data_IF_665962578961
#
_entry.id   IF_665962578961
#
_cell.length_a   1.000
_cell.length_b   1.000
_cell.length_c   1.000
_cell.angle_alpha   90.00
_cell.angle_beta   90.00
_cell.angle_gamma   90.00
#
_symmetry.space_group_name_H-M   'P 1'
#
loop_
_entity.id
_entity.type
_entity.pdbx_description
1 polymer ?
#
# COMPACT_ATOMS: atom_id res chain seq x y z
N UNK A 1 -7.36 12.45 -13.52
CA UNK A 1 -7.82 12.47 -11.79
C UNK A 1 -8.60 11.76 -10.84
N UNK A 2 -8.06 11.15 -10.21
CA UNK A 2 -9.13 10.24 -9.74
C UNK A 2 -10.06 10.80 -8.25
N UNK A 3 -11.60 10.30 -8.58
CA UNK A 3 -12.35 11.25 -8.27
C UNK A 3 -12.61 11.33 -7.34
N UNK A 4 -13.04 9.87 -6.72
CA UNK A 4 -13.25 9.01 -4.97
C UNK A 4 -12.20 8.50 -4.57
N UNK A 5 -11.87 8.97 -2.95
CA UNK A 5 -11.40 8.08 -2.09
C UNK A 5 -10.98 6.43 -2.77
N UNK A 6 -12.01 5.84 -2.35
CA UNK A 6 -11.89 4.50 -2.95
C UNK A 6 -10.90 3.88 -3.98
N UNK A 7 -11.71 5.29 -5.30
CA UNK A 7 -10.64 4.62 -6.57
C UNK A 7 -9.34 5.43 -6.11
N UNK A 8 -8.62 6.11 -5.57
CA UNK A 8 -7.21 6.01 -5.26
C UNK A 8 -6.90 5.45 -4.37
N UNK A 9 -7.66 4.47 -3.52
CA UNK A 9 -6.83 3.31 -2.73
C UNK A 9 -7.08 2.44 -3.43
N UNK A 10 -8.02 1.60 -4.38
CA UNK A 10 -8.03 1.06 -5.73
C UNK A 10 -6.66 0.84 -6.53
N UNK A 11 -6.50 2.40 -7.27
CA UNK A 11 -5.56 2.43 -7.90
C UNK A 11 -4.24 2.55 -7.21
N UNK A 12 -4.33 2.63 -6.16
CA UNK A 12 -2.92 2.36 -5.98
C UNK A 12 -2.17 0.69 -5.31
N UNK A 13 -3.25 -0.18 -5.03
CA UNK A 13 -3.08 -1.45 -4.51
C UNK A 13 -2.84 -2.08 -5.46
N UNK A 14 -3.75 -1.57 -6.74
CA UNK A 14 -3.27 -2.46 -8.43
C UNK A 14 -2.32 -1.96 -8.90
N UNK A 15 -1.76 -0.93 -8.43
CA UNK A 15 -0.22 -0.34 -8.96
C UNK A 15 0.51 -1.09 -8.39
N UNK A 16 0.44 -0.99 -7.22
CA UNK A 16 1.81 -1.73 -6.00
C UNK A 16 1.58 -3.20 -6.47
N UNK A 17 0.65 -4.12 -6.41
CA UNK A 17 0.43 -5.16 -6.99
C UNK A 17 1.36 -5.43 -8.68
N UNK A 18 0.65 -4.79 -9.98
CA UNK A 18 1.54 -4.62 -11.04
C UNK A 18 2.99 -4.66 -10.95
N UNK A 19 3.29 -3.52 -10.22
CA UNK A 19 4.81 -3.44 -10.16
C UNK A 19 5.36 -4.14 -9.51
N UNK A 20 4.92 -5.04 -8.83
CA UNK A 20 5.53 -6.03 -7.73
C UNK A 20 6.02 -7.20 -8.45
N UNK A 21 5.04 -7.90 -9.39
CA UNK A 21 4.85 -8.75 -10.34
C UNK A 21 5.87 -8.32 -11.54
N UNK A 22 5.85 -7.26 -12.02
CA UNK A 22 6.45 -6.38 -13.35
C UNK A 22 7.81 -6.36 -13.05
N UNK A 23 7.82 -5.63 -11.85
CA UNK A 23 9.67 -5.48 -11.65
C UNK A 23 10.52 -6.22 -10.48
N UNK A 24 9.62 -7.47 -9.94
CA UNK A 24 10.18 -8.38 -9.61
C UNK A 24 10.97 -7.55 -7.72
N UNK A 25 10.61 -6.34 -7.75
CA UNK A 25 11.27 -5.76 -6.85
C UNK A 25 10.20 -4.65 -6.19
N UNK A 26 9.98 -5.37 -4.37
CA UNK A 26 9.13 -4.93 -3.33
C UNK A 26 9.08 -3.06 -2.87
N UNK A 27 10.73 -2.89 -3.93
CA UNK A 27 10.84 -1.42 -3.41
C UNK A 27 10.36 -0.42 -4.36
N UNK A 28 10.61 -1.45 -5.50
CA UNK A 28 9.75 -0.40 -6.34
C UNK A 28 8.77 -0.26 -6.82
N UNK A 29 7.80 -1.75 -6.17
CA UNK A 29 6.49 -1.60 -5.80
C UNK A 29 5.64 -0.52 -5.07
N UNK A 30 6.93 -0.29 -3.81
CA UNK A 30 6.52 0.90 -2.89
C UNK A 30 6.74 2.04 -2.97
N UNK A 31 8.02 2.49 -4.32
CA UNK A 31 8.11 3.53 -4.36
C UNK A 31 6.90 4.11 -5.42
N UNK A 32 7.13 3.52 -6.10
CA UNK A 32 6.11 4.51 -7.72
C UNK A 32 5.08 5.06 -7.77
N UNK A 33 4.14 3.62 -6.79
CA UNK A 33 2.35 3.91 -6.59
C UNK A 33 2.68 4.75 -5.29
N UNK A 34 3.39 4.41 -4.53
CA UNK A 34 3.77 5.56 -3.28
C UNK A 34 3.78 6.92 -3.57
N UNK A 35 4.81 6.96 -4.47
CA UNK A 35 5.20 8.71 -5.01
C UNK A 35 3.92 9.33 -5.48
N UNK A 36 3.69 8.41 -7.26
CA UNK A 36 3.06 9.15 -7.62
C UNK A 36 1.61 9.54 -7.22
N UNK A 37 1.07 8.92 -6.32
CA UNK A 37 -0.23 8.88 -6.12
C UNK A 37 -0.38 10.28 -4.52
N UNK A 38 0.85 10.84 -4.39
CA UNK A 38 1.03 11.46 -3.17
C UNK A 38 0.07 12.77 -3.60
N UNK A 39 0.23 13.13 -4.81
CA UNK A 39 -0.61 14.73 -5.13
C UNK A 39 -2.16 14.76 -4.95
N UNK A 40 -2.86 13.50 -5.30
CA UNK A 40 -3.92 13.02 -5.17
C UNK A 40 -4.34 12.26 -3.55
N UNK A 41 -3.45 12.39 -2.87
CA UNK A 41 -3.67 12.10 -1.05
C UNK A 41 -3.78 13.44 -0.27
N UNK A 42 -2.61 14.35 -1.24
CA UNK A 42 -2.96 16.14 -0.47
C UNK A 42 -4.40 16.66 -1.04
N UNK A 43 -4.79 16.67 -1.96
CA UNK A 43 -5.77 17.13 -2.81
C UNK A 43 -7.24 16.98 -1.67
N UNK A 44 -6.93 15.62 -1.35
CA UNK A 44 -8.42 14.84 -0.49
C UNK A 44 -7.88 14.98 1.08
N UNK A 45 -6.97 15.63 1.42
CA UNK A 45 -6.31 16.13 3.04
C UNK A 45 -6.17 14.92 3.92
N UNK A 46 -5.98 13.75 3.13
CA UNK A 46 -5.77 12.29 3.40
C UNK A 46 -4.40 12.08 4.15
N UNK A 47 -4.08 11.75 5.67
CA UNK A 47 -2.86 11.50 6.56
C UNK A 47 -2.06 10.89 5.79
N UNK A 48 -0.86 11.03 5.72
CA UNK A 48 0.40 10.70 4.78
C UNK A 48 0.52 8.80 5.53
N UNK A 49 0.04 8.62 6.51
CA UNK A 49 -0.12 7.13 7.07
C UNK A 49 -1.07 6.33 6.37
N UNK A 50 -1.84 7.25 6.03
CA UNK A 50 -2.84 5.73 5.20
C UNK A 50 -2.44 5.56 4.10
N UNK A 51 -1.22 6.88 2.93
CA UNK A 51 -0.39 6.20 2.34
C UNK A 51 0.26 5.21 2.58
N UNK A 52 0.99 5.62 3.40
CA UNK A 52 2.29 4.46 3.70
C UNK A 52 1.52 3.01 4.50
N UNK A 53 0.53 2.76 4.75
CA UNK A 53 -0.32 1.78 5.45
C UNK A 53 -1.14 0.92 4.24
N UNK A 54 -1.34 1.65 3.37
CA UNK A 54 -1.59 1.12 1.97
C UNK A 54 -0.23 0.25 1.18
N UNK A 55 0.70 1.39 1.07
CA UNK A 55 1.86 0.42 0.69
C UNK A 55 2.47 -0.89 0.93
N UNK A 56 2.02 -0.66 2.33
CA UNK A 56 2.79 -2.07 3.20
C UNK A 56 1.43 -2.77 2.81
N UNK A 57 0.20 -2.85 2.97
CA UNK A 57 -0.88 -4.01 2.65
C UNK A 57 -0.72 -4.49 1.14
N UNK A 58 -0.25 -3.43 0.15
CA UNK A 58 -0.48 -3.93 -1.19
C UNK A 58 0.71 -4.25 -2.01
N UNK A 59 2.00 -3.82 -1.37
CA UNK A 59 3.64 -4.16 -1.84
C UNK A 59 4.01 -4.92 -1.44
N UNK A 60 4.32 -4.62 0.15
CA UNK A 60 5.06 -5.43 1.23
C UNK A 60 4.82 -6.80 1.12
N UNK A 61 3.03 -7.16 1.89
CA UNK A 61 2.65 -8.52 1.73
C UNK A 61 2.40 -9.44 0.47
N UNK A 62 1.91 -8.28 -0.59
CA UNK A 62 2.41 -9.40 -1.92
C UNK A 62 3.74 -9.87 -2.52
N UNK A 63 4.73 -9.55 -2.01
CA UNK A 63 6.29 -9.37 -2.67
C UNK A 63 6.75 -10.99 -2.56
N UNK A 64 6.19 -11.55 -1.87
CA UNK A 64 6.32 -13.25 -2.28
C UNK A 64 5.61 -14.14 -2.63
N UNK A 65 4.39 -13.67 -3.37
CA UNK A 65 3.85 -14.30 -4.37
C UNK A 65 4.43 -14.34 -5.99
N UNK A 66 5.66 -13.10 -6.22
CA UNK A 66 6.04 -13.44 -7.01
C UNK A 66 7.20 -14.58 -6.83
N UNK A 67 7.24 -15.07 -8.15
CA UNK A 67 8.18 -16.19 -7.82
C UNK A 67 9.45 -16.11 -8.32
N UNK A 68 9.82 -15.15 -9.34
CA UNK A 68 11.08 -14.68 -9.95
C UNK A 68 11.72 -12.64 -9.28
N UNK A 69 10.83 -13.05 -8.37
CA UNK A 69 11.16 -11.58 -7.13
C UNK A 69 12.28 -12.36 -6.01
N UNK A 70 12.74 -11.50 -4.77
CA UNK A 70 13.67 -11.61 -3.71
C UNK A 70 12.99 -12.39 -3.10
N UNK A 71 11.49 -11.71 -2.43
CA UNK A 71 11.09 -12.60 -1.49
C UNK A 71 10.25 -13.70 -1.75
N UNK A 72 10.22 -14.19 -3.39
CA UNK A 72 9.60 -15.50 -3.47
C UNK A 72 10.58 -16.37 -3.15
N UNK A 73 11.79 -16.34 -3.95
CA UNK A 73 12.50 -16.89 -3.94
C UNK A 73 13.54 -17.57 -2.75
N UNK A 74 13.21 -16.32 -1.58
CA UNK A 74 13.82 -16.49 -0.08
C UNK A 74 12.70 -17.57 0.30
N UNK A 75 11.33 -17.35 0.11
CA UNK A 75 10.04 -18.38 0.84
C UNK A 75 10.60 -19.73 0.50
N UNK A 76 10.96 -20.16 -0.88
CA UNK A 76 10.67 -21.47 -1.40
C UNK A 76 12.18 -21.81 -1.17
N UNK A 77 13.55 -21.02 -1.03
CA UNK A 77 14.66 -21.59 -0.21
C UNK A 77 14.53 -21.96 1.01
N UNK A 78 13.62 -21.05 1.74
CA UNK A 78 14.12 -21.61 3.27
C UNK A 78 12.98 -22.85 3.48
N UNK A 79 11.31 -22.91 2.86
CA UNK A 79 10.52 -24.00 3.08
C UNK A 79 10.90 -25.35 2.10
N UNK A 80 11.42 -25.01 1.29
CA UNK A 80 12.27 -26.25 0.19
C UNK A 80 11.01 -26.63 -0.84
N UNK A 81 9.89 -26.15 -0.90
CA UNK A 81 8.83 -25.55 -1.64
C UNK A 81 8.75 -24.87 -2.87
N UNK A 82 8.08 -24.75 -4.19
CA UNK A 82 7.91 -23.81 -5.11
C UNK A 82 7.20 -22.88 -4.61
N UNK A 83 6.96 -21.86 -5.16
CA UNK A 83 6.12 -20.48 -4.99
C UNK A 83 4.61 -21.06 -4.86
N UNK A 84 4.25 -21.77 -5.93
CA UNK A 84 2.66 -22.28 -6.02
C UNK A 84 1.94 -23.01 -5.18
N UNK A 85 3.36 -23.64 -4.62
CA UNK A 85 3.15 -24.95 -3.50
C UNK A 85 2.36 -24.34 -2.07
N UNK A 86 3.65 -23.14 -1.55
CA UNK A 86 3.11 -22.38 -0.34
C UNK A 86 2.23 -21.30 -0.96
N UNK A 87 1.81 -20.86 -1.74
CA UNK A 87 1.09 -19.85 -2.64
C UNK A 87 -0.52 -19.66 -1.60
N UNK A 88 -1.21 -20.99 -1.47
CA UNK A 88 -2.68 -21.09 -0.93
C UNK A 88 -2.17 -20.71 0.52
N UNK A 89 -1.39 -20.79 1.35
CA UNK A 89 -1.14 -20.81 2.39
C UNK A 89 -0.75 -18.83 2.96
N UNK A 90 -0.32 -18.36 2.15
CA UNK A 90 0.09 -17.18 2.67
C UNK A 90 -0.91 -16.19 2.62
N UNK A 91 -1.65 -16.54 3.91
CA UNK A 91 -3.02 -15.48 3.83
C UNK A 91 -3.09 -14.53 3.66
N UNK A 92 -1.94 -13.45 4.99
CA UNK A 92 -1.96 -12.49 4.87
C UNK A 92 -1.58 -11.10 3.55
N UNK A 93 -0.95 -12.19 2.37
CA UNK A 93 -0.95 -11.44 1.00
C UNK A 93 -1.99 -11.29 0.20
N UNK A 94 -3.52 -11.92 1.03
CA UNK A 94 -4.47 -12.09 0.09
C UNK A 94 -5.31 -10.90 1.14
N UNK A 95 -5.77 -11.02 2.24
CA UNK A 95 -6.48 -10.57 3.36
C UNK A 95 -6.13 -8.88 3.03
N UNK A 96 -4.68 -8.60 3.59
CA UNK A 96 -4.84 -7.67 3.75
C UNK A 96 -4.47 -6.47 2.49
N UNK A 97 -4.24 -6.48 0.77
CA UNK A 97 -4.42 -5.69 0.15
C UNK A 97 -6.50 -5.76 0.32
N UNK A 98 -6.67 -6.70 0.07
CA UNK A 98 -8.36 -7.31 0.23
C UNK A 98 -8.72 -6.39 1.80
N UNK A 99 -8.64 -6.09 2.70
CA UNK A 99 -8.94 -5.20 3.63
C UNK A 99 -9.20 -4.13 3.03
N UNK A 100 -8.12 -3.96 2.77
CA UNK A 100 -7.52 -2.48 2.28
C UNK A 100 -8.65 -1.73 1.21
N UNK A 101 -8.58 -2.65 -0.10
CA UNK A 101 -9.72 -2.09 -0.91
C UNK A 101 -10.77 -1.57 -0.10
N UNK A 102 -11.40 -3.12 0.91
CA UNK A 102 -12.78 -2.83 1.59
C UNK A 102 -12.87 -1.31 2.16
N UNK A 103 -11.75 -1.12 2.75
CA UNK A 103 -11.55 0.12 3.78
C UNK A 103 -11.77 1.61 2.40
N UNK A 104 -10.84 1.46 1.89
CA UNK A 104 -10.80 2.57 0.40
C UNK A 104 -12.06 2.32 0.08
N UNK A 105 -13.01 1.57 -0.33
CA UNK A 105 -14.43 1.59 -1.41
C UNK A 105 -15.18 1.95 0.13
N UNK A 106 -14.97 1.70 1.13
CA UNK A 106 -16.38 2.29 2.55
C UNK A 106 -16.10 3.49 3.02
N UNK A 107 -14.56 3.97 2.85
CA UNK A 107 -14.07 5.35 3.22
C UNK A 107 -13.87 4.84 4.92
N UNK A 108 -14.12 4.04 5.88
CA UNK A 108 -13.50 3.45 6.88
C UNK A 108 -11.86 3.31 7.18
N UNK A 109 -11.40 4.35 8.19
CA UNK A 109 -10.02 4.50 8.49
C UNK A 109 -9.24 4.69 7.40
N UNK A 110 -10.01 5.48 6.65
CA UNK A 110 -8.88 6.46 5.87
C UNK A 110 -8.96 7.42 6.75
N UNK A 111 -8.00 8.05 7.60
CA UNK A 111 -7.49 9.08 8.13
C UNK A 111 -6.94 10.39 7.72
N UNK A 112 -7.98 11.85 7.73
CA UNK A 112 -7.81 12.72 6.76
C UNK A 112 -7.29 14.15 8.45
N UNK A 113 -6.74 14.79 7.45
CA UNK A 113 -6.00 16.02 8.13
C UNK A 113 -7.43 17.13 8.98
N UNK A 114 -7.21 17.27 10.45
CA UNK A 114 -8.34 17.88 10.91
C UNK A 114 -8.84 16.66 11.83
N UNK A 115 -9.57 15.49 11.64
CA UNK A 115 -9.98 14.91 11.88
C UNK A 115 -9.21 14.01 13.42
N UNK A 116 -8.09 13.96 13.24
CA UNK A 116 -7.04 13.12 14.15
C UNK A 116 -5.85 13.77 14.32
N UNK A 117 -5.58 13.85 15.66
CA UNK A 117 -4.21 14.10 15.65
C UNK A 117 -2.79 13.46 15.28
N UNK A 118 -1.95 14.27 14.04
CA UNK A 118 -0.87 13.68 13.82
C UNK A 118 -0.11 14.15 13.66
N UNK A 119 1.13 13.80 13.70
CA UNK A 119 2.76 14.02 13.60
C UNK A 119 3.43 14.42 12.59
N UNK A 120 2.38 13.79 11.00
CA UNK A 120 3.08 14.13 9.89
C UNK A 120 1.97 14.40 9.35
N UNK A 121 1.64 15.84 8.27
CA UNK A 121 0.81 15.97 7.64
C UNK A 121 1.30 16.02 6.52
N UNK A 122 0.37 16.34 5.28
CA UNK A 122 0.83 16.83 3.80
C UNK A 122 1.12 18.46 3.71
N UNK A 123 0.65 18.94 4.61
CA UNK A 123 0.22 20.86 5.13
C UNK A 123 0.92 21.15 6.57
N UNK A 124 2.20 20.55 6.65
CA UNK A 124 2.69 20.61 8.29
C UNK A 124 2.87 22.69 8.06
N UNK A 125 3.26 22.80 7.11
CA UNK A 125 3.19 24.75 7.25
C UNK A 125 2.12 25.63 7.63
N UNK A 126 0.98 24.57 7.31
CA UNK A 126 -0.31 24.96 8.05
C UNK A 126 -0.94 25.44 9.98
N UNK A 127 -0.02 23.84 10.54
CA UNK A 127 -0.02 24.28 11.83
C UNK A 127 0.18 25.00 12.45
N UNK A 128 -0.69 25.87 13.35
CA UNK A 128 -0.25 26.86 14.43
C UNK A 128 0.60 26.16 15.37
N UNK A 129 1.69 26.83 15.61
CA UNK A 129 3.26 26.44 16.42
C UNK A 129 1.96 26.00 17.70
N UNK A 130 2.30 24.48 18.37
CA UNK A 130 1.63 24.01 19.60
C UNK A 130 3.25 24.63 20.23
N UNK A 131 3.02 25.63 21.03
CA UNK A 131 3.42 26.58 22.22
C UNK A 131 3.95 25.39 23.28
#
# INVERSE_FOLDING_TARGET
>A
AVKKTGGLVVTHAVSAILVNIFSASQYMAIIIPGRMLVPAYKEKKILPQVCSRICEDTATVTSPLVPWGLCGVYFTGVLGVATLDYLPFVFLSYLAPLITVIYGLTNKFIWREGERDSVKTYHDEDRPEIV
#
